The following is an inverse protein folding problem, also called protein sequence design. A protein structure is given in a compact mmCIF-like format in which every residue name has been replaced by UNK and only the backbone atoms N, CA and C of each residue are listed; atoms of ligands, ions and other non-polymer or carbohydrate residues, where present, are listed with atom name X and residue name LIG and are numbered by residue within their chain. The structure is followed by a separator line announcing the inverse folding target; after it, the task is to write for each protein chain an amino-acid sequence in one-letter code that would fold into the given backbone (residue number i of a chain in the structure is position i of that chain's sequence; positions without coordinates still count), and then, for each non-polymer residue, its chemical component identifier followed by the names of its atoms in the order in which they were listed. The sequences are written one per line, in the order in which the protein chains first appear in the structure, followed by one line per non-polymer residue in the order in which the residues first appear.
data_IF_286467099609
#
_entry.id   IF_286467099609
#
_cell.length_a   1.000
_cell.length_b   1.000
_cell.length_c   1.000
_cell.angle_alpha   90.00
_cell.angle_beta   90.00
_cell.angle_gamma   90.00
#
_symmetry.space_group_name_H-M   'P 1'
#
loop_
_entity.id
_entity.type
_entity.pdbx_description
1 polymer ?
#
# COMPACT_ATOMS: atom_id res chain seq x y z
N UNK A 1 1.08 22.00 -31.07
CA UNK A 1 -0.54 21.83 -31.12
C UNK A 1 -0.90 20.01 -30.36
N UNK A 2 -0.13 19.96 -29.55
CA UNK A 2 0.31 18.59 -28.70
C UNK A 2 0.31 18.63 -27.34
N UNK A 3 -0.35 19.83 -26.59
CA UNK A 3 0.17 19.62 -25.41
C UNK A 3 -0.55 19.36 -24.12
N UNK A 4 -2.41 18.22 -24.81
CA UNK A 4 -3.38 17.60 -24.21
C UNK A 4 -2.64 16.42 -24.02
N UNK A 5 -2.57 15.53 -25.15
CA UNK A 5 -2.44 14.36 -25.26
C UNK A 5 -1.08 13.83 -24.42
N UNK A 6 -0.65 14.46 -23.45
CA UNK A 6 0.30 14.08 -22.39
C UNK A 6 0.38 14.49 -21.21
N UNK A 7 -1.07 15.01 -20.49
CA UNK A 7 -1.56 15.12 -19.45
C UNK A 7 -2.14 14.15 -18.15
N UNK A 8 -0.61 13.70 -17.49
CA UNK A 8 -1.07 12.75 -17.04
C UNK A 8 -2.39 13.34 -15.89
N UNK A 9 -3.45 12.14 -15.46
CA UNK A 9 -4.53 12.66 -14.49
C UNK A 9 -3.87 12.88 -13.29
N UNK A 10 -2.76 12.62 -12.33
CA UNK A 10 -2.05 12.41 -11.04
C UNK A 10 -0.87 12.64 -10.91
N UNK A 11 -0.29 13.84 -11.39
CA UNK A 11 1.09 13.81 -11.56
C UNK A 11 1.90 13.81 -9.89
N UNK A 12 2.86 13.50 -10.40
CA UNK A 12 4.11 13.66 -8.83
C UNK A 12 4.17 14.82 -8.85
N UNK A 13 4.31 15.36 -7.42
CA UNK A 13 4.77 17.03 -6.69
C UNK A 13 6.26 16.99 -7.28
N UNK A 14 5.95 17.91 -8.10
CA UNK A 14 7.09 18.86 -8.13
C UNK A 14 8.11 19.02 -6.80
N UNK A 15 7.99 19.56 -6.16
CA UNK A 15 8.56 19.63 -4.49
C UNK A 15 7.77 18.83 -3.72
N UNK A 16 8.54 17.11 -3.13
CA UNK A 16 7.97 16.48 -2.92
C UNK A 16 8.73 16.98 -1.31
N UNK A 17 7.65 16.68 -0.01
CA UNK A 17 7.80 16.78 1.34
C UNK A 17 8.22 15.62 1.89
N UNK A 18 8.74 14.24 1.14
CA UNK A 18 9.10 13.29 1.46
C UNK A 18 8.66 12.19 0.05
N UNK A 19 9.36 10.90 0.41
CA UNK A 19 9.63 10.03 -0.52
C UNK A 19 8.85 8.74 -0.39
N UNK A 20 8.44 7.35 -1.17
CA UNK A 20 7.81 6.73 -0.60
C UNK A 20 7.71 5.55 -1.75
N UNK A 21 8.05 4.08 -1.06
CA UNK A 21 7.94 3.33 -2.65
C UNK A 21 5.91 2.36 -2.29
N UNK A 22 5.88 1.83 -3.39
CA UNK A 22 4.31 1.41 -3.23
C UNK A 22 4.39 0.19 -3.94
N UNK A 23 4.35 -0.83 -2.96
CA UNK A 23 4.32 -2.20 -3.31
C UNK A 23 3.20 -2.99 -3.34
N UNK A 24 3.13 -3.99 -4.42
CA UNK A 24 1.45 -4.26 -4.62
C UNK A 24 0.33 -3.55 -4.53
N UNK A 25 0.85 -2.33 -5.54
CA UNK A 25 0.23 -1.07 -6.50
C UNK A 25 -1.21 -1.15 -6.42
N UNK A 26 -1.65 -2.34 -6.76
CA UNK A 26 -2.87 -1.84 -8.25
C UNK A 26 -3.00 -0.95 -8.82
N UNK A 27 -3.99 0.16 -8.81
CA UNK A 27 -4.68 0.80 -9.20
C UNK A 27 -3.41 2.52 -9.00
N UNK A 28 -2.43 1.91 -7.58
CA UNK A 28 -2.03 3.04 -7.17
C UNK A 28 -2.73 3.94 -5.76
N UNK A 29 -3.74 3.52 -5.05
CA UNK A 29 -4.12 3.72 -3.82
C UNK A 29 -3.08 4.65 -2.78
N UNK A 30 -2.44 3.39 -2.48
CA UNK A 30 -1.10 4.44 -1.33
C UNK A 30 -0.68 5.89 -1.96
N UNK A 31 -0.45 5.56 -3.38
CA UNK A 31 0.37 6.46 -4.66
C UNK A 31 -0.87 7.88 -4.37
N UNK A 32 -2.25 7.87 -4.73
CA UNK A 32 -2.92 8.53 -4.58
C UNK A 32 -3.29 9.33 -3.46
N UNK A 33 -2.96 8.66 -2.25
CA UNK A 33 -3.07 9.45 -1.00
C UNK A 33 -1.68 10.14 -0.74
N UNK A 34 -0.64 9.61 -0.80
CA UNK A 34 0.30 10.00 -0.20
C UNK A 34 0.58 11.47 -1.21
N UNK A 35 0.51 11.22 -2.71
CA UNK A 35 1.19 12.39 -3.29
C UNK A 35 -0.05 13.49 -2.87
N UNK A 36 -1.58 13.75 -2.74
CA UNK A 36 -2.11 14.24 -1.84
C UNK A 36 -1.77 15.11 -0.71
N UNK A 37 -0.45 14.30 -0.41
CA UNK A 37 0.15 14.99 1.39
C UNK A 37 1.54 15.15 0.65
N UNK A 38 1.66 15.75 -0.11
CA UNK A 38 2.77 16.21 -1.37
C UNK A 38 4.29 15.17 -0.70
N UNK A 39 3.91 13.71 -0.87
CA UNK A 39 4.75 12.70 -1.09
C UNK A 39 5.18 12.33 -2.57
N UNK A 40 6.49 12.18 -2.58
CA UNK A 40 6.58 11.46 -4.39
C UNK A 40 7.10 9.75 -3.81
N UNK A 41 6.26 9.51 -5.22
CA UNK A 41 6.55 7.56 -5.49
C UNK A 41 7.62 7.83 -6.18
N UNK A 42 8.83 7.03 -5.54
CA UNK A 42 10.24 6.88 -6.36
C UNK A 42 10.22 5.36 -6.85
N UNK A 43 9.55 4.66 -6.51
CA UNK A 43 9.83 3.01 -6.70
C UNK A 43 8.09 2.40 -6.58
N UNK A 44 7.78 1.56 -7.43
CA UNK A 44 6.01 0.90 -7.86
C UNK A 44 6.14 -0.32 -8.20
N UNK A 45 5.72 -1.46 -7.55
CA UNK A 45 5.49 -3.11 -7.92
C UNK A 45 4.35 -3.38 -8.07
N UNK A 46 3.97 -3.94 -9.09
CA UNK A 46 2.64 -4.31 -9.54
C UNK A 46 3.01 -5.29 -10.64
N UNK A 47 2.35 -6.86 -10.30
CA UNK A 47 2.63 -7.75 -11.65
C UNK A 47 1.59 -8.01 -12.54
N UNK A 48 0.38 -7.35 -11.77
CA UNK A 48 -1.03 -7.86 -13.27
C UNK A 48 -0.75 -6.60 -13.68
N UNK A 49 -0.76 -7.35 -15.34
CA UNK A 49 -0.99 -6.68 -16.54
C UNK A 49 -2.25 -5.57 -16.66
N UNK A 50 -3.43 -5.61 -16.26
CA UNK A 50 -4.45 -5.08 -16.02
C UNK A 50 -3.67 -3.40 -15.25
N UNK A 51 -4.19 -3.96 -14.03
CA UNK A 51 -3.32 -3.17 -12.79
C UNK A 51 -2.24 -2.14 -13.26
N UNK A 52 -1.45 -2.57 -13.88
CA UNK A 52 -0.21 -1.63 -15.12
C UNK A 52 -0.78 -0.90 -15.85
N UNK A 53 -1.61 -1.35 -16.50
CA UNK A 53 -2.12 -0.24 -17.42
C UNK A 53 -3.11 0.75 -17.01
N UNK A 54 -3.63 0.54 -16.08
CA UNK A 54 -4.31 1.70 -14.98
C UNK A 54 -3.49 2.52 -14.34
N UNK A 55 -2.63 2.09 -14.12
CA UNK A 55 -1.39 2.85 -13.11
C UNK A 55 -0.54 3.86 -13.98
N UNK A 56 -0.31 3.38 -15.22
CA UNK A 56 0.07 4.05 -16.57
C UNK A 56 -0.64 5.57 -16.93
N UNK A 57 -1.69 5.12 -16.96
CA UNK A 57 -2.70 5.75 -17.73
C UNK A 57 -3.36 7.23 -16.02
N UNK A 58 -2.92 6.44 -14.96
CA UNK A 58 -3.20 7.91 -14.42
C UNK A 58 -1.52 8.26 -13.59
N UNK A 59 -0.67 7.79 -13.81
CA UNK A 59 0.41 8.33 -13.39
C UNK A 59 1.09 8.59 -14.28
N UNK A 60 1.97 7.81 -15.56
CA UNK A 60 2.48 8.46 -16.58
C UNK A 60 3.70 7.24 -16.26
N UNK A 61 3.81 5.95 -15.29
CA UNK A 61 4.37 4.95 -14.70
C UNK A 61 4.07 3.64 -15.01
N UNK A 62 4.88 2.90 -15.19
CA UNK A 62 4.50 1.47 -15.72
C UNK A 62 5.72 0.86 -14.39
N UNK A 63 4.64 0.27 -13.56
CA UNK A 63 5.47 -0.52 -11.80
C UNK A 63 6.15 -1.72 -12.76
N UNK A 64 7.59 -1.71 -11.68
CA UNK A 64 8.60 -2.50 -12.16
C UNK A 64 8.17 -4.32 -12.40
N UNK A 65 6.74 -4.91 -11.61
CA UNK A 65 6.44 -6.24 -11.72
C UNK A 65 6.07 -7.36 -11.03
N UNK A 66 7.00 -8.36 -10.37
CA UNK A 66 6.86 -9.09 -9.63
C UNK A 66 8.45 -9.12 -8.70
N UNK A 67 8.03 -8.21 -7.19
CA UNK A 67 8.63 -7.95 -6.40
C UNK A 67 9.75 -8.89 -5.65
N UNK A 68 9.03 -10.21 -5.70
CA UNK A 68 9.87 -11.21 -5.45
C UNK A 68 10.85 -12.04 -5.94
N UNK A 69 11.70 -10.81 -7.15
CA UNK A 69 12.78 -11.14 -8.15
C UNK A 69 13.49 -10.30 -7.58
N UNK A 70 14.59 -10.45 -7.86
CA UNK A 70 16.12 -9.44 -7.77
C UNK A 70 16.50 -8.86 -8.60
N UNK A 71 15.70 -9.28 -9.70
CA UNK A 71 16.04 -8.37 -10.94
C UNK A 71 14.80 -7.24 -10.97
N UNK A 72 13.57 -7.44 -10.19
CA UNK A 72 12.85 -5.93 -9.76
C UNK A 72 13.11 -5.78 -8.33
N UNK A 73 13.95 -6.04 -7.62
CA UNK A 73 14.28 -5.68 -6.14
C UNK A 73 15.86 -4.65 -6.52
N UNK A 74 16.66 -4.98 -7.44
CA UNK A 74 17.50 -3.87 -7.77
C UNK A 74 17.10 -2.30 -7.79
N UNK A 75 16.01 -2.36 -8.63
CA UNK A 75 15.18 -0.79 -8.98
C UNK A 75 14.92 -0.33 -7.72
N UNK A 76 15.29 -0.93 -6.59
CA UNK A 76 15.01 0.15 -5.37
C UNK A 76 15.71 0.83 -5.17
N UNK A 77 15.52 2.32 -4.85
CA UNK A 77 16.37 3.22 -4.43
C UNK A 77 16.79 3.10 -3.17
N UNK A 78 18.02 3.26 -2.74
CA UNK A 78 18.64 2.88 -1.51
C UNK A 78 18.33 3.83 -0.58
N UNK A 79 17.62 4.61 -0.60
CA UNK A 79 16.72 5.69 0.51
C UNK A 79 15.79 6.50 -0.16
N UNK A 80 14.76 6.17 0.58
CA UNK A 80 13.20 6.40 0.91
C UNK A 80 12.72 7.00 2.01
N UNK A 81 11.67 7.80 2.51
CA UNK A 81 11.13 7.52 3.41
C UNK A 81 9.98 6.56 3.91
N UNK A 82 9.45 6.48 3.32
CA UNK A 82 8.40 5.22 3.91
C UNK A 82 7.79 4.22 2.41
N UNK A 83 8.25 2.86 3.08
CA UNK A 83 7.16 1.92 2.68
C UNK A 83 5.82 1.50 2.85
N UNK A 84 5.01 1.40 1.47
CA UNK A 84 3.92 1.29 1.49
C UNK A 84 3.70 0.00 0.86
N UNK A 85 3.03 -1.25 1.67
CA UNK A 85 2.28 -2.28 0.76
C UNK A 85 1.27 -2.77 1.09
N UNK A 86 0.21 -3.36 0.10
CA UNK A 86 -0.90 -3.89 0.37
C UNK A 86 -0.93 -5.79 0.02
N UNK A 87 -0.15 -6.26 1.10
CA UNK A 87 0.52 -7.68 0.84
C UNK A 87 -0.88 -8.78 0.88
N UNK A 88 -0.66 -9.69 0.27
CA UNK A 88 -1.85 -10.72 0.01
C UNK A 88 -2.03 -11.45 1.53
N UNK A 89 -2.75 -11.51 1.65
CA UNK A 89 -2.70 -12.35 3.34
C UNK A 89 -2.63 -13.65 3.27
N UNK A 90 -2.07 -14.69 3.23
CA UNK A 90 -1.30 -16.08 3.14
C UNK A 90 -0.91 -16.73 4.77
N UNK A 91 -1.24 -17.62 5.15
CA UNK A 91 -0.92 -18.65 5.79
C UNK A 91 0.57 -18.82 6.25
N UNK A 92 1.64 -18.53 7.57
CA UNK A 92 3.04 -18.84 7.71
C UNK A 92 3.37 -20.58 8.59
N UNK A 93 2.18 -21.24 8.29
CA UNK A 93 2.63 -22.51 9.13
C UNK A 93 3.74 -22.76 9.60
N UNK A 94 4.73 -22.75 8.73
CA UNK A 94 6.20 -23.08 9.13
C UNK A 94 7.44 -22.46 9.19
N UNK A 95 6.76 -20.68 9.42
CA UNK A 95 7.46 -19.91 9.51
C UNK A 95 8.03 -19.47 11.28
N UNK A 96 7.24 -19.83 11.97
CA UNK A 96 6.89 -19.49 13.70
C UNK A 96 8.06 -20.74 14.22
N UNK A 97 8.98 -21.73 13.62
CA UNK A 97 9.94 -22.57 14.44
C UNK A 97 11.37 -22.07 13.99
N UNK A 98 11.48 -20.74 14.06
CA UNK A 98 12.62 -19.79 14.22
C UNK A 98 14.04 -20.11 12.75
N UNK A 99 13.07 -20.77 11.92
CA UNK A 99 14.06 -21.04 10.62
C UNK A 99 14.54 -20.21 9.83
N UNK A 100 14.80 -19.06 10.59
CA UNK A 100 15.38 -18.13 9.60
C UNK A 100 14.70 -17.56 8.74
N UNK A 101 15.09 -16.03 8.18
CA UNK A 101 14.30 -15.48 6.94
C UNK A 101 14.52 -16.34 5.46
N UNK A 102 15.62 -17.40 5.77
CA UNK A 102 16.02 -17.94 4.10
C UNK A 102 15.25 -19.02 3.96
N UNK A 103 14.58 -19.99 4.88
CA UNK A 103 13.88 -20.63 4.86
C UNK A 103 12.24 -20.29 4.59
N UNK A 104 12.15 -19.13 4.69
CA UNK A 104 10.56 -18.72 4.74
C UNK A 104 10.01 -17.62 3.41
N UNK A 105 11.21 -18.08 2.22
CA UNK A 105 10.94 -17.68 1.11
C UNK A 105 9.82 -18.52 0.04
N UNK A 106 8.68 -17.82 0.06
CA UNK A 106 7.46 -18.48 -0.36
C UNK A 106 6.17 -17.25 0.13
N UNK A 107 6.10 -16.61 0.94
CA UNK A 107 5.31 -15.77 1.06
C UNK A 107 5.47 -14.10 0.93
N UNK A 108 4.79 -13.61 0.53
CA UNK A 108 4.80 -12.03 -0.07
C UNK A 108 5.24 -11.29 1.11
N UNK A 109 4.67 -11.44 2.55
CA UNK A 109 5.27 -10.61 3.86
C UNK A 109 7.01 -10.72 3.61
N UNK A 110 7.56 -11.52 3.77
CA UNK A 110 8.68 -12.29 3.35
C UNK A 110 9.77 -11.23 2.44
N UNK A 111 9.35 -10.95 1.40
CA UNK A 111 9.51 -10.12 0.69
C UNK A 111 9.42 -9.03 0.70
N UNK A 112 8.52 -8.12 1.63
CA UNK A 112 8.10 -6.75 2.11
C UNK A 112 9.33 -6.25 3.74
N UNK A 113 9.30 -7.76 4.10
CA UNK A 113 10.10 -7.74 5.46
C UNK A 113 11.93 -7.62 4.92
N UNK A 114 12.07 -8.38 3.98
CA UNK A 114 12.88 -8.66 3.58
C UNK A 114 13.88 -7.01 2.61
N UNK A 115 13.01 -6.37 2.03
CA UNK A 115 12.87 -5.08 1.62
C UNK A 115 13.21 -4.07 2.74
N UNK A 116 12.41 -3.74 4.03
CA UNK A 116 12.27 -3.04 4.89
C UNK A 116 13.63 -3.67 5.96
N UNK A 117 14.27 -4.73 5.70
CA UNK A 117 16.04 -5.04 6.77
C UNK A 117 17.00 -4.45 5.70
N UNK A 118 16.74 -4.59 4.56
CA UNK A 118 17.59 -4.30 3.63
C UNK A 118 17.97 -2.75 3.33
N UNK A 119 16.16 -1.48 3.11
CA UNK A 119 16.93 -0.16 2.75
C UNK A 119 16.06 0.18 3.82
N UNK A 120 15.79 0.08 4.94
CA UNK A 120 15.91 0.77 6.45
C UNK A 120 14.95 1.82 6.30
N UNK A 121 14.06 2.05 5.56
CA UNK A 121 12.88 3.18 5.61
C UNK A 121 12.59 3.56 6.94
N UNK A 122 12.46 4.80 7.12
CA UNK A 122 11.98 5.79 8.35
C UNK A 122 10.64 5.56 8.98
N UNK A 123 9.41 5.02 7.73
CA UNK A 123 8.32 4.30 8.42
C UNK A 123 7.82 3.15 7.60
N UNK A 124 6.54 2.29 7.62
CA UNK A 124 6.38 1.57 7.12
C UNK A 124 4.51 1.72 6.88
N UNK A 125 3.71 1.35 6.27
CA UNK A 125 2.46 1.30 6.09
C UNK A 125 1.70 0.75 5.12
N UNK A 126 1.56 -1.25 5.87
CA UNK A 126 1.14 -2.03 5.58
C UNK A 126 0.10 -2.24 5.59
N UNK A 127 -1.01 -2.75 4.84
CA UNK A 127 -2.30 -2.99 4.88
C UNK A 127 -2.40 -4.36 4.65
N UNK A 128 -3.78 -5.03 5.19
CA UNK A 128 -4.21 -6.07 4.74
C UNK A 128 -5.91 -6.39 5.03
N UNK A 129 -6.71 -7.06 4.74
CA UNK A 129 -7.65 -7.60 5.28
C UNK A 129 -7.98 -7.98 6.49
N UNK A 130 -9.24 -7.29 7.34
CA UNK A 130 -9.63 -7.68 8.65
C UNK A 130 -9.36 -9.16 9.09
N UNK A 131 -9.87 -9.84 8.08
CA UNK A 131 -9.31 -11.48 8.18
C UNK A 131 -7.83 -11.60 8.88
N UNK A 132 -7.15 -10.95 8.34
CA UNK A 132 -5.70 -11.53 9.35
C UNK A 132 -5.38 -11.53 10.45
N UNK A 133 -6.08 -10.80 11.55
CA UNK A 133 -6.20 -10.28 12.79
C UNK A 133 -7.08 -12.18 14.01
N UNK A 134 -7.76 -12.59 12.83
CA UNK A 134 -8.27 -14.30 13.41
C UNK A 134 -7.46 -15.28 12.64
N UNK A 135 -6.44 -14.88 11.54
CA UNK A 135 -6.23 -15.87 10.63
C UNK A 135 -5.12 -16.74 11.47
N UNK A 136 -5.27 -17.76 10.87
CA UNK A 136 -4.56 -19.29 11.57
C UNK A 136 -4.76 -19.43 13.10
N UNK A 137 -5.85 -18.82 14.05
CA UNK A 137 -6.55 -18.01 15.43
C UNK A 137 -5.22 -17.68 16.45
N UNK A 138 -4.84 -16.14 15.04
CA UNK A 138 -4.09 -15.14 15.43
C UNK A 138 -2.50 -14.83 15.24
N UNK A 139 -2.28 -16.29 14.90
CA UNK A 139 -0.94 -16.90 14.56
C UNK A 139 0.04 -16.29 13.63
N UNK A 140 -1.06 -15.76 12.45
CA UNK A 140 -0.23 -14.60 11.62
C UNK A 140 0.04 -13.36 11.66
N UNK A 141 -0.94 -12.73 12.41
CA UNK A 141 -0.18 -11.20 12.88
C UNK A 141 0.61 -11.49 14.00
N UNK A 142 0.12 -12.61 15.26
CA UNK A 142 1.45 -12.64 15.94
C UNK A 142 3.15 -12.94 15.17
N UNK A 143 2.54 -13.53 14.17
CA UNK A 143 4.20 -13.79 13.93
C UNK A 143 4.71 -12.08 12.70
N UNK A 144 4.38 -11.79 12.00
CA UNK A 144 4.20 -10.65 11.57
C UNK A 144 4.65 -9.66 12.72
N UNK A 145 4.11 -9.43 13.25
CA UNK A 145 4.53 -8.18 14.56
C UNK A 145 5.86 -8.32 15.07
N UNK A 146 5.72 -10.13 15.35
CA UNK A 146 7.29 -10.25 16.08
C UNK A 146 8.37 -10.02 15.15
N UNK A 147 8.32 -10.26 13.80
CA UNK A 147 9.25 -9.78 13.05
C UNK A 147 9.56 -8.34 12.90
N UNK A 148 8.63 -7.36 12.56
CA UNK A 148 8.43 -5.99 12.41
C UNK A 148 9.07 -5.33 13.68
N UNK A 149 8.53 -5.68 15.28
CA UNK A 149 9.20 -5.25 16.33
C UNK A 149 10.56 -5.58 16.87
N UNK A 150 10.50 -7.68 16.77
CA UNK A 150 12.19 -7.83 17.45
C UNK A 150 13.01 -8.09 16.03
N UNK A 151 12.60 -8.53 15.49
CA UNK A 151 13.99 -8.87 14.45
C UNK A 151 14.10 -7.60 13.08
N UNK A 152 13.40 -7.27 12.91
CA UNK A 152 13.68 -6.00 12.40
C UNK A 152 13.89 -3.93 12.84
N UNK A 153 13.50 -4.47 14.43
CA UNK A 153 13.73 -3.59 15.21
C UNK A 153 13.14 -2.06 15.60
N UNK A 154 11.54 -2.33 14.54
CA UNK A 154 11.05 -1.14 14.34
C UNK A 154 9.77 -1.08 15.65
N UNK A 155 9.19 0.28 15.89
CA UNK A 155 8.70 0.25 16.78
C UNK A 155 7.14 0.40 16.08
N UNK A 156 6.17 -0.48 16.51
CA UNK A 156 4.85 -0.97 15.53
C UNK A 156 4.08 -0.82 16.98
N UNK A 157 3.04 0.20 16.89
CA UNK A 157 1.69 -0.02 17.87
C UNK A 157 0.73 -1.03 17.31
N UNK A 158 -0.09 -0.86 18.03
CA UNK A 158 -0.89 -2.12 17.79
C UNK A 158 -2.01 -2.02 16.70
N UNK A 159 -2.08 -3.15 16.06
CA UNK A 159 -2.40 -2.52 14.40
C UNK A 159 -4.18 -2.16 14.78
N UNK A 160 -4.39 -1.27 14.35
CA UNK A 160 -6.04 -0.72 13.77
C UNK A 160 -6.84 -1.53 13.00
N UNK A 161 -7.72 -1.64 12.91
CA UNK A 161 -9.05 -2.17 11.72
C UNK A 161 -9.89 -0.81 11.51
N UNK A 162 -9.52 -0.48 10.81
CA UNK A 162 -10.20 0.78 10.32
C UNK A 162 -11.63 0.10 9.01
N UNK A 163 -12.68 0.92 9.15
CA UNK A 163 -13.94 1.27 8.37
C UNK A 163 -14.14 2.69 7.43
N UNK A 164 -13.76 2.52 5.73
CA UNK A 164 -13.98 3.45 5.35
C UNK A 164 -15.34 4.57 5.28
N UNK A 165 -16.13 3.61 5.77
CA UNK A 165 -17.70 4.62 6.13
C UNK A 165 -17.33 5.52 7.09
N UNK A 166 -16.43 5.15 8.46
CA UNK A 166 -15.86 6.10 9.40
C UNK A 166 -15.21 7.64 8.61
N UNK A 167 -14.92 7.63 7.39
CA UNK A 167 -13.75 8.71 6.91
C UNK A 167 -14.26 9.30 5.62
N UNK A 168 -15.72 9.43 5.82
CA UNK A 168 -16.30 10.23 4.31
C UNK A 168 -16.50 9.58 3.37
N UNK A 169 -16.13 8.21 3.08
CA UNK A 169 -16.51 6.93 2.26
C UNK A 169 -17.74 6.19 2.02
N UNK A 170 -18.20 6.14 1.36
CA UNK A 170 -19.98 5.18 1.42
C UNK A 170 -19.44 3.87 1.05
N UNK A 171 -18.65 3.49 1.74
CA UNK A 171 -18.65 2.00 1.38
C UNK A 171 -17.88 1.39 2.31
N UNK A 172 -18.85 0.33 2.74
CA UNK A 172 -18.15 -0.89 4.00
C UNK A 172 -16.75 -1.02 3.70
N UNK A 173 -15.74 -0.95 4.21
CA UNK A 173 -14.35 -1.70 3.29
C UNK A 173 -13.86 -1.27 4.83
N UNK A 174 -13.32 -2.57 5.77
CA UNK A 174 -12.69 -2.87 6.56
C UNK A 174 -11.36 -3.19 6.28
N UNK A 175 -10.39 -2.75 6.93
CA UNK A 175 -8.97 -3.05 6.49
C UNK A 175 -8.03 -3.20 8.00
N UNK A 176 -7.38 -4.05 7.96
CA UNK A 176 -6.62 -4.10 9.22
C UNK A 176 -4.82 -2.95 8.65
N UNK A 177 -4.51 -1.93 9.66
CA UNK A 177 -3.73 -1.33 8.98
C UNK A 177 -2.53 -1.59 10.24
N UNK A 178 -1.65 -1.53 10.03
CA UNK A 178 0.02 -1.79 10.53
C UNK A 178 1.00 -0.82 10.10
N UNK A 179 1.13 0.35 10.69
CA UNK A 179 1.98 1.14 10.79
C UNK A 179 3.55 0.65 11.67
N UNK A 180 4.77 1.32 11.09
CA UNK A 180 6.21 1.30 12.42
C UNK A 180 6.67 2.23 11.67
N UNK A 181 7.56 2.43 12.57
CA UNK A 181 8.17 3.85 12.94
C UNK A 181 10.01 2.99 13.53
N UNK A 182 10.77 3.24 12.14
CA UNK A 182 12.41 3.19 12.47
C UNK A 182 12.77 3.25 14.27
N UNK A 183 13.36 2.91 14.83
CA UNK A 183 13.91 3.43 16.51
C UNK A 183 14.24 4.36 17.20
N UNK A 184 15.37 4.74 16.03
CA UNK A 184 16.53 6.07 16.30
C UNK A 184 15.74 6.87 15.77
N UNK A 185 14.18 7.50 15.25
CA UNK A 185 13.35 8.29 15.40
C UNK A 185 12.64 8.61 16.63
N UNK A 186 12.79 7.72 17.23
CA UNK A 186 12.62 7.85 19.04
C UNK A 186 10.47 8.20 18.98
N UNK A 187 10.14 8.07 17.88
CA UNK A 187 8.36 7.68 18.03
C UNK A 187 8.12 6.69 18.94
N UNK A 188 7.14 7.36 20.15
CA UNK A 188 7.10 6.29 21.09
C UNK A 188 5.23 6.15 21.34
N UNK A 189 4.93 6.84 20.85
CA UNK A 189 3.59 7.09 20.48
C UNK A 189 3.07 7.33 19.22
N UNK A 190 1.78 6.99 18.66
CA UNK A 190 0.85 7.06 17.34
C UNK A 190 -0.21 7.07 17.50
N UNK A 191 -1.10 7.59 17.42
CA UNK A 191 -2.60 7.52 17.08
C UNK A 191 -3.42 7.44 16.04
N UNK A 192 -3.85 5.97 15.79
CA UNK A 192 -4.58 6.03 14.62
C UNK A 192 -5.47 6.74 14.63
N UNK A 193 -6.11 7.34 13.33
CA UNK A 193 -7.26 8.22 13.01
C UNK A 193 -8.22 7.95 13.68
N UNK A 194 -9.31 9.08 13.90
CA UNK A 194 -10.58 8.37 14.98
C UNK A 194 -11.75 9.25 13.63
N UNK A 195 -12.42 8.49 13.62
CA UNK A 195 -13.80 8.58 12.50
C UNK A 195 -14.05 9.97 12.89
N UNK A 196 -14.82 10.45 11.51
CA UNK A 196 -15.68 11.68 11.54
C UNK A 196 -16.89 11.71 11.84
N UNK A 197 -17.11 13.18 12.52
CA UNK A 197 -18.38 13.01 12.89
C UNK A 197 -19.79 12.54 11.65
N UNK A 198 -19.71 12.91 10.96
CA UNK A 198 -20.37 12.76 9.47
C UNK A 198 -19.39 11.69 8.86
N UNK A 199 -20.82 11.16 8.28
CA UNK A 199 -20.58 9.85 7.29
C UNK A 199 -21.27 10.10 6.15
N UNK A 200 -20.79 10.43 5.01
CA UNK A 200 -21.43 10.46 3.91
C UNK A 200 -21.91 9.46 2.93
N UNK A 201 -23.06 9.93 2.23
CA UNK A 201 -23.73 8.45 1.84
C UNK A 201 -23.55 8.40 0.44
N UNK A 202 -24.06 7.21 -0.17
CA UNK A 202 -23.80 6.96 -1.54
C UNK A 202 -23.87 8.24 -2.64
N UNK A 203 -25.31 8.42 -2.05
CA UNK A 203 -26.03 9.52 -2.99
C UNK A 203 -25.28 11.16 -2.76
N UNK A 204 -23.96 10.92 -1.90
CA UNK A 204 -23.62 12.57 -1.86
C UNK A 204 -22.27 12.18 -2.62
N UNK A 205 -21.80 11.26 -3.35
CA UNK A 205 -20.81 10.77 -4.38
C UNK A 205 -21.42 10.69 -5.43
N UNK A 206 -22.34 10.03 -6.06
CA UNK A 206 -22.91 9.83 -7.55
C UNK A 206 -22.78 11.20 -8.31
N UNK A 207 -22.04 11.38 -9.29
CA UNK A 207 -22.33 12.72 -10.25
C UNK A 207 -23.52 12.66 -10.93
N UNK A 208 -24.19 13.44 -10.70
CA UNK A 208 -25.69 13.54 -12.25
C UNK A 208 -24.90 13.85 -13.12
N UNK A 209 -23.84 13.00 -13.70
CA UNK A 209 -23.76 13.20 -15.03
C UNK A 209 -24.18 12.02 -16.39
N UNK A 210 -25.08 11.86 -17.65
CA UNK A 210 -25.19 11.00 -18.09
C UNK A 210 -23.66 10.66 -18.45
N UNK A 211 -23.84 9.27 -18.51
CA UNK A 211 -22.76 8.42 -18.91
C UNK A 211 -23.09 8.67 -20.66
N UNK A 212 -21.61 9.19 -21.24
CA UNK A 212 -22.00 9.20 -22.99
C UNK A 212 -21.20 8.67 -22.85
N UNK A 213 -21.54 6.91 -23.24
CA UNK A 213 -21.16 5.98 -24.25
C UNK A 213 -21.24 6.80 -25.09
N UNK A 214 -19.69 6.69 -25.91
CA UNK A 214 -19.65 7.22 -27.62
C UNK A 214 -19.78 5.62 -28.06
N UNK A 215 -20.34 5.19 -28.72
CA UNK A 215 -20.19 3.89 -29.74
C UNK A 215 -20.59 2.74 -29.24
N UNK A 216 -22.33 2.88 -29.68
CA UNK A 216 -22.76 1.73 -30.96
C UNK A 216 -24.12 2.38 -31.49
N UNK A 217 -24.41 2.89 -32.79
CA UNK A 217 -25.39 3.31 -33.32
C UNK A 217 -26.24 1.35 -33.76
N UNK A 218 -27.37 0.82 -33.06
CA UNK A 218 -27.91 -0.06 -33.45
C UNK A 218 -28.90 0.95 -34.21
N UNK A 219 -29.10 1.11 -35.61
CA UNK A 219 -30.46 1.05 -36.03
C UNK A 219 -31.19 0.17 -36.18
N UNK A 220 -32.72 0.37 -35.99
CA UNK A 220 -33.63 -0.65 -35.71
C UNK A 220 -34.19 -1.41 -36.88
#
# INVERSE_FOLDING_TARGET
MFGDVFSIPFPAPENPVFTFIDLFAGIGEFRMALQNLGGKCVFSSEWDEQSQKSYLVNYGEVPFGDITKESVKQYIPDSFDILCAKFPCQAFSLAGKRLGFEKTRGTLFFDVAEIIKRKCPKAFFLENVKGLKIHDKGKTLNTILKILREDLGYYVPDPEIINTMNFNAPRHWERIYIIGFRSDLKIKEFIYPVPADKIKTSTDIIEEQEAVFGYTSYRK
#
